data_IF_777991226037
#
_entry.id   IF_777991226037
#
_cell.length_a   1.000
_cell.length_b   1.000
_cell.length_c   1.000
_cell.angle_alpha   90.00
_cell.angle_beta   90.00
_cell.angle_gamma   90.00
#
_symmetry.space_group_name_H-M   'P 1'
#
loop_
_entity.id
_entity.type
_entity.pdbx_description
1 polymer ?
#
# COMPACT_ATOMS: atom_id res chain seq x y z
N UNK A 1 -23.29 -14.74 11.54
CA UNK A 1 -24.30 -15.52 10.41
C UNK A 1 -25.51 -14.39 10.08
N UNK A 2 -24.86 -13.39 8.74
CA UNK A 2 -26.10 -12.83 8.15
C UNK A 2 -27.37 -13.38 7.29
N UNK A 3 -28.25 -13.44 7.41
CA UNK A 3 -29.39 -14.22 6.29
C UNK A 3 -29.95 -13.16 5.99
N UNK A 4 -30.17 -12.89 4.82
CA UNK A 4 -31.17 -11.96 4.22
C UNK A 4 -32.02 -12.71 3.38
N UNK A 5 -33.45 -12.56 3.03
CA UNK A 5 -34.65 -13.26 2.13
C UNK A 5 -34.45 -12.04 1.40
N UNK A 6 -34.68 -12.46 -0.37
CA UNK A 6 -34.72 -11.97 -1.40
C UNK A 6 -35.74 -12.51 -2.56
N UNK A 7 -36.44 -11.85 -3.24
CA UNK A 7 -37.29 -12.66 -4.57
C UNK A 7 -36.80 -11.61 -5.95
N UNK A 8 -37.09 -12.48 -6.50
CA UNK A 8 -36.06 -12.35 -8.05
C UNK A 8 -37.44 -11.71 -8.94
N UNK A 9 -37.50 -10.38 -9.46
CA UNK A 9 -38.30 -10.37 -10.16
C UNK A 9 -38.05 -10.11 -11.79
N UNK A 10 -37.21 -10.61 -11.96
CA UNK A 10 -37.18 -11.70 -13.16
C UNK A 10 -36.66 -12.52 -13.10
N UNK A 11 -35.83 -13.67 -14.51
CA UNK A 11 -35.44 -14.50 -14.52
C UNK A 11 -33.25 -14.23 -14.33
N UNK A 12 -32.59 -15.18 -13.63
CA UNK A 12 -31.41 -14.96 -13.51
C UNK A 12 -30.29 -16.02 -14.25
N UNK A 13 -29.74 -15.81 -14.71
CA UNK A 13 -28.39 -16.63 -15.17
C UNK A 13 -27.01 -16.25 -14.91
N UNK A 14 -26.39 -15.36 -13.55
CA UNK A 14 -25.91 -15.17 -12.94
C UNK A 14 -25.78 -14.43 -11.83
N UNK A 15 -24.88 -14.74 -11.13
CA UNK A 15 -24.95 -13.96 -9.37
C UNK A 15 -23.46 -13.84 -9.15
N UNK A 16 -23.62 -12.20 -9.47
CA UNK A 16 -22.53 -11.62 -9.33
C UNK A 16 -22.41 -10.93 -7.32
N UNK A 17 -20.93 -11.05 -6.84
CA UNK A 17 -20.66 -11.25 -5.77
C UNK A 17 -19.92 -10.19 -5.20
N UNK A 18 -19.70 -9.51 -4.48
CA UNK A 18 -19.04 -8.38 -3.89
C UNK A 18 -18.57 -8.70 -2.92
N UNK A 19 -17.37 -9.91 -2.24
CA UNK A 19 -17.33 -9.81 -1.06
C UNK A 19 -16.05 -8.98 -0.14
N UNK A 20 -16.45 -8.65 1.02
CA UNK A 20 -15.49 -7.99 1.99
C UNK A 20 -14.22 -8.73 2.36
N UNK A 21 -13.92 -8.69 3.88
CA UNK A 21 -12.94 -9.50 4.78
C UNK A 21 -13.99 -10.64 4.74
N UNK A 22 -12.90 -12.05 4.43
CA UNK A 22 -13.25 -13.06 5.63
C UNK A 22 -11.95 -13.61 5.76
N UNK A 23 -13.03 -14.73 6.78
CA UNK A 23 -11.85 -15.58 7.96
C UNK A 23 -12.08 -16.85 7.61
N UNK A 24 -12.23 -17.55 6.65
CA UNK A 24 -12.47 -18.83 6.20
C UNK A 24 -13.58 -19.03 6.12
N UNK A 25 -14.58 -18.11 5.67
CA UNK A 25 -16.32 -18.21 5.17
C UNK A 25 -16.87 -18.63 4.31
N UNK A 26 -17.97 -19.02 4.61
CA UNK A 26 -18.79 -19.49 2.89
C UNK A 26 -19.93 -18.13 2.72
N UNK A 27 -20.61 -18.49 2.03
CA UNK A 27 -21.90 -17.84 0.93
C UNK A 27 -22.97 -19.16 0.47
N UNK A 28 -24.21 -19.21 0.92
CA UNK A 28 -25.03 -20.32 0.83
C UNK A 28 -26.21 -19.40 0.51
N UNK A 29 -27.14 -19.65 -0.89
CA UNK A 29 -28.15 -19.38 -1.26
C UNK A 29 -28.96 -20.68 -1.41
N UNK A 30 -29.98 -20.36 -0.68
CA UNK A 30 -31.28 -21.79 -0.84
C UNK A 30 -32.39 -21.33 -1.65
N UNK A 31 -33.12 -22.36 -2.30
CA UNK A 31 -34.93 -21.75 -2.29
C UNK A 31 -35.69 -21.74 -1.32
N UNK A 32 -36.51 -21.54 -1.46
CA UNK A 32 -37.89 -21.67 -0.37
C UNK A 32 -38.19 -22.83 0.01
N UNK A 33 -37.58 -24.04 -0.46
CA UNK A 33 -38.11 -24.95 0.05
C UNK A 33 -36.17 -25.39 1.13
N UNK A 34 -35.40 -24.83 1.16
CA UNK A 34 -34.03 -25.34 1.83
C UNK A 34 -33.52 -25.84 0.69
N UNK A 35 -33.59 -26.35 -0.73
CA UNK A 35 -32.40 -26.52 -1.55
C UNK A 35 -31.45 -25.48 -1.85
N UNK A 36 -30.11 -25.62 -1.40
CA UNK A 36 -29.26 -25.26 -1.85
C UNK A 36 -28.87 -24.78 -3.38
N UNK A 37 -28.84 -23.73 -3.68
CA UNK A 37 -28.93 -23.24 -5.62
C UNK A 37 -27.71 -22.32 -5.80
N UNK A 38 -26.76 -21.98 -4.67
CA UNK A 38 -25.69 -21.77 -4.87
C UNK A 38 -24.74 -21.97 -3.75
N UNK A 39 -23.55 -22.43 -3.65
CA UNK A 39 -22.75 -22.31 -2.54
C UNK A 39 -21.11 -21.59 -3.05
N UNK A 40 -20.58 -21.27 -2.28
CA UNK A 40 -19.04 -20.64 -2.69
C UNK A 40 -18.19 -20.40 -1.37
N UNK A 41 -17.32 -20.68 -1.41
CA UNK A 41 -16.05 -20.25 -0.67
C UNK A 41 -16.01 -18.56 -0.85
N UNK A 42 -15.72 -17.67 0.48
CA UNK A 42 -15.36 -16.69 0.21
C UNK A 42 -13.45 -16.68 1.11
N UNK A 43 -12.82 -16.09 0.31
CA UNK A 43 -11.45 -16.66 0.53
C UNK A 43 -10.49 -15.06 0.52
N UNK A 44 -9.33 -14.92 0.88
CA UNK A 44 -8.86 -14.09 0.90
C UNK A 44 -8.24 -13.41 -0.46
N UNK A 45 -8.31 -14.02 -1.63
CA UNK A 45 -8.07 -13.53 -2.41
C UNK A 45 -8.85 -13.41 -3.35
N UNK A 46 -10.67 -13.36 -2.96
CA UNK A 46 -11.84 -12.42 -3.85
C UNK A 46 -12.01 -11.08 -2.89
N UNK A 47 -11.41 -11.38 -2.09
CA UNK A 47 -11.47 -9.52 -1.28
C UNK A 47 -11.70 -8.43 -2.32
N UNK A 48 -12.80 -7.70 -2.00
CA UNK A 48 -12.96 -6.26 -2.50
C UNK A 48 -13.01 -6.82 -4.04
N UNK A 49 -13.73 -7.73 -4.70
CA UNK A 49 -13.31 -7.88 -6.00
C UNK A 49 -14.87 -8.86 -6.15
N UNK A 50 -15.42 -8.14 -7.50
CA UNK A 50 -16.65 -8.76 -8.39
C UNK A 50 -15.82 -10.01 -8.87
N UNK A 51 -16.89 -11.17 -8.51
CA UNK A 51 -16.86 -12.42 -9.50
C UNK A 51 -18.18 -13.08 -9.60
N UNK A 52 -18.09 -13.08 -10.71
CA UNK A 52 -19.38 -13.81 -11.43
C UNK A 52 -19.63 -14.94 -11.97
N UNK A 53 -20.53 -15.48 -11.22
CA UNK A 53 -21.22 -17.25 -11.14
C UNK A 53 -22.08 -17.36 -11.57
N UNK A 54 -22.18 -18.64 -12.19
CA UNK A 54 -23.42 -19.08 -13.14
C UNK A 54 -24.52 -19.60 -12.42
N UNK A 55 -25.80 -19.27 -12.14
CA UNK A 55 -26.93 -20.00 -11.61
C UNK A 55 -27.87 -20.05 -13.10
N UNK A 56 -29.11 -20.67 -12.25
CA UNK A 56 -30.38 -20.75 -13.17
C UNK A 56 -31.74 -20.68 -12.37
N UNK A 57 -32.06 -18.98 -12.65
CA UNK A 57 -33.23 -19.08 -11.67
C UNK A 57 -34.21 -18.31 -12.36
N UNK A 58 -35.22 -19.00 -12.48
CA UNK A 58 -36.69 -18.54 -12.79
C UNK A 58 -37.03 -17.17 -11.40
N UNK A 59 -38.41 -16.36 -13.13
CA UNK A 59 -38.28 -14.39 -11.98
C UNK A 59 -39.37 -15.73 -11.24
N UNK A 60 -39.82 -14.72 -10.07
CA UNK A 60 -40.88 -14.97 -9.36
C UNK A 60 -39.75 -16.21 -7.81
N UNK A 61 -38.39 -16.45 -8.41
CA UNK A 61 -38.38 -17.81 -7.16
C UNK A 61 -37.38 -16.66 -5.44
N UNK A 62 -37.92 -17.32 -4.49
CA UNK A 62 -37.67 -16.33 -3.45
C UNK A 62 -36.28 -17.36 -3.27
N UNK A 63 -35.39 -16.49 -2.43
CA UNK A 63 -34.17 -16.74 -2.31
C UNK A 63 -33.95 -16.48 -0.73
N UNK A 64 -32.96 -17.43 0.06
CA UNK A 64 -32.33 -16.53 1.44
C UNK A 64 -30.84 -16.67 1.28
N UNK A 65 -29.99 -15.94 1.30
CA UNK A 65 -28.82 -15.34 1.25
C UNK A 65 -28.13 -15.80 2.73
N UNK A 66 -27.06 -16.71 3.06
CA UNK A 66 -26.71 -17.20 4.37
C UNK A 66 -25.04 -16.32 4.03
N UNK A 67 -24.50 -15.78 4.93
CA UNK A 67 -22.64 -15.57 4.64
C UNK A 67 -22.64 -15.90 6.27
N UNK A 68 -21.11 -16.86 6.42
CA UNK A 68 -20.80 -16.88 7.67
C UNK A 68 -19.67 -16.84 7.41
N UNK A 69 -18.70 -16.47 8.67
CA UNK A 69 -17.84 -15.61 8.69
C UNK A 69 -16.68 -15.02 7.74
N UNK A 70 -17.36 -14.26 7.21
CA UNK A 70 -17.07 -13.90 6.16
C UNK A 70 -17.82 -12.08 5.75
N UNK A 71 -17.40 -10.81 5.33
CA UNK A 71 -18.37 -9.93 4.83
C UNK A 71 -18.37 -9.75 3.57
N UNK A 72 -20.18 -9.66 3.21
CA UNK A 72 -20.46 -9.36 2.21
C UNK A 72 -21.05 -8.26 1.84
N UNK A 73 -20.62 -7.24 1.09
CA UNK A 73 -21.36 -5.89 0.72
C UNK A 73 -22.55 -5.89 -0.25
N UNK A 74 -22.16 -6.57 -1.85
CA UNK A 74 -22.78 -6.60 -2.64
C UNK A 74 -23.22 -7.67 -3.29
N UNK A 75 -24.50 -8.02 -4.22
CA UNK A 75 -24.69 -8.85 -4.63
C UNK A 75 -25.68 -8.73 -5.70
N UNK A 76 -26.04 -9.12 -6.82
CA UNK A 76 -26.45 -8.36 -7.82
C UNK A 76 -26.70 -9.85 -9.30
N UNK A 77 -28.06 -9.87 -9.67
CA UNK A 77 -27.95 -10.58 -10.12
C UNK A 77 -28.07 -10.41 -11.83
N UNK A 78 -27.79 -11.29 -12.53
CA UNK A 78 -27.91 -10.62 -14.38
C UNK A 78 -28.29 -11.86 -15.17
N UNK A 79 -29.56 -11.41 -15.90
CA UNK A 79 -30.44 -12.18 -17.15
C UNK A 79 -29.28 -12.68 -18.29
N UNK A 80 -29.73 -13.33 -19.21
CA UNK A 80 -29.19 -13.57 -20.37
C UNK A 80 -28.45 -12.91 -20.93
N UNK A 81 -29.03 -11.19 -21.38
CA UNK A 81 -28.53 -10.65 -21.98
C UNK A 81 -27.59 -9.73 -21.09
N UNK A 82 -27.22 -9.98 -19.91
CA UNK A 82 -26.10 -9.15 -18.77
C UNK A 82 -26.48 -7.93 -18.36
N UNK A 83 -28.26 -7.80 -18.66
CA UNK A 83 -28.98 -7.07 -17.88
C UNK A 83 -29.10 -6.99 -15.96
N UNK A 84 -28.86 -5.77 -15.03
CA UNK A 84 -28.79 -6.42 -13.97
C UNK A 84 -30.75 -6.93 -13.75
N UNK A 85 -31.09 -7.70 -13.04
CA UNK A 85 -32.52 -7.99 -12.41
C UNK A 85 -32.42 -7.54 -11.52
N UNK A 86 -33.86 -6.78 -11.25
CA UNK A 86 -34.43 -6.18 -9.91
C UNK A 86 -34.58 -7.61 -9.27
N UNK A 87 -34.71 -7.35 -7.66
CA UNK A 87 -35.30 -7.82 -6.71
C UNK A 87 -35.77 -7.34 -5.59
N UNK A 88 -36.49 -7.97 -5.09
CA UNK A 88 -37.55 -7.41 -3.48
C UNK A 88 -36.67 -8.02 -2.60
N UNK A 89 -36.56 -7.23 -1.72
CA UNK A 89 -35.84 -7.36 -0.31
C UNK A 89 -34.67 -7.38 -0.66
N UNK A 90 -33.77 -8.68 0.60
CA UNK A 90 -32.45 -8.81 0.41
C UNK A 90 -31.31 -7.99 1.30
N UNK A 91 -31.97 -6.71 2.17
CA UNK A 91 -31.42 -5.62 2.62
C UNK A 91 -30.74 -4.67 2.13
N UNK A 92 -29.12 -4.62 2.94
CA UNK A 92 -27.97 -4.21 2.68
C UNK A 92 -27.25 -4.70 1.43
N UNK A 93 -27.33 -6.11 1.03
CA UNK A 93 -26.75 -6.96 0.14
C UNK A 93 -27.44 -6.19 -1.53
N UNK A 94 -28.38 -5.46 -1.42
CA UNK A 94 -28.72 -5.23 -3.09
C UNK A 94 -29.05 -3.64 -2.49
N UNK A 95 -28.50 -2.95 -2.48
CA UNK A 95 -29.08 -1.55 -1.71
C UNK A 95 -28.24 -0.39 -2.52
N UNK A 96 -27.02 -1.23 -2.96
CA UNK A 96 -25.75 -0.19 -3.98
C UNK A 96 -26.06 -0.62 -5.63
N UNK A 97 -27.10 -1.39 -6.01
CA UNK A 97 -27.04 -2.13 -7.18
C UNK A 97 -26.88 -0.72 -8.75
N UNK A 98 -26.49 0.43 -8.13
CA UNK A 98 -26.31 1.39 -8.87
C UNK A 98 -24.43 1.48 -9.24
N UNK A 99 -23.69 1.07 -8.28
CA UNK A 99 -22.18 0.26 -8.14
C UNK A 99 -21.97 -0.92 -8.77
N UNK A 100 -22.47 -1.31 -8.97
CA UNK A 100 -22.76 -2.50 -10.13
C UNK A 100 -22.05 -2.72 -11.05
N UNK A 101 -20.89 -2.87 -11.63
CA UNK A 101 -20.00 -2.53 -12.50
C UNK A 101 -20.75 -3.41 -13.94
N UNK A 102 -20.51 -2.93 -14.74
CA UNK A 102 -20.89 -3.63 -16.55
C UNK A 102 -20.46 -4.62 -16.63
N UNK A 103 -18.77 -4.82 -16.54
CA UNK A 103 -18.45 -5.87 -16.87
C UNK A 103 -16.88 -5.62 -15.40
N UNK A 104 -16.62 -7.04 -14.94
CA UNK A 104 -15.58 -7.29 -13.76
C UNK A 104 -14.24 -7.03 -14.05
N UNK A 105 -13.40 -6.36 -13.77
CA UNK A 105 -11.82 -5.64 -14.39
C UNK A 105 -11.42 -5.23 -13.13
N UNK A 106 -9.97 -4.92 -13.44
CA UNK A 106 -8.90 -4.06 -12.34
C UNK A 106 -9.37 -2.98 -12.25
N UNK A 107 -10.66 -2.17 -12.95
CA UNK A 107 -10.84 -0.86 -12.71
C UNK A 107 -12.05 -0.53 -11.21
N UNK A 108 -12.66 -2.02 -10.89
CA UNK A 108 -13.47 -2.27 -9.98
C UNK A 108 -13.53 -3.49 -8.79
N UNK A 109 -12.19 -4.24 -9.44
CA UNK A 109 -11.82 -5.04 -8.07
C UNK A 109 -10.75 -4.84 -8.18
N UNK A 110 -9.67 -5.84 -6.81
CA UNK A 110 -8.51 -5.56 -6.23
C UNK A 110 -7.46 -6.78 -7.56
N UNK A 111 -6.24 -5.80 -7.60
CA UNK A 111 -5.82 -6.63 -8.79
C UNK A 111 -3.98 -7.15 -8.15
N UNK A 112 -3.66 -8.24 -8.14
CA UNK A 112 -2.25 -8.46 -7.76
C UNK A 112 -1.69 -8.41 -6.18
N UNK A 113 -0.86 -7.70 -5.41
CA UNK A 113 -1.27 -7.72 -4.46
C UNK A 113 -1.49 -6.40 -3.84
N UNK A 114 -2.54 -5.77 -4.38
CA UNK A 114 -3.51 -4.99 -3.67
C UNK A 114 -4.73 -5.51 -2.82
N UNK A 115 -4.83 -7.32 -2.99
CA UNK A 115 -5.88 -7.55 -1.95
C UNK A 115 -4.78 -8.09 -0.64
N UNK A 116 -3.70 -7.78 -0.48
CA UNK A 116 -3.06 -8.05 0.58
C UNK A 116 -2.73 -6.22 1.21
N UNK A 117 -2.48 -5.71 0.67
CA UNK A 117 -2.10 -4.51 0.82
C UNK A 117 -3.00 -3.72 1.18
N UNK A 118 -4.33 -3.65 0.34
CA UNK A 118 -5.41 -2.66 0.79
C UNK A 118 -6.75 -3.19 1.48
N UNK A 119 -6.16 -4.88 1.70
CA UNK A 119 -7.00 -5.12 2.47
C UNK A 119 -6.68 -4.96 3.86
N UNK A 120 -5.33 -4.91 3.89
CA UNK A 120 -4.35 -4.34 5.04
C UNK A 120 -4.76 -2.98 5.79
N UNK A 121 -4.93 -2.26 4.67
CA UNK A 121 -5.44 -0.97 5.01
C UNK A 121 -6.65 -0.38 5.39
N UNK A 122 -7.64 -1.11 4.92
CA UNK A 122 -9.27 -1.71 5.15
C UNK A 122 -8.99 -1.92 6.82
N UNK A 123 -8.61 -3.40 6.85
CA UNK A 123 -7.89 -3.98 8.15
C UNK A 123 -7.80 -2.35 9.14
N UNK A 124 -6.68 -2.07 9.28
CA UNK A 124 -6.11 -1.02 10.23
C UNK A 124 -7.08 0.17 10.30
N UNK A 125 -7.72 0.78 9.22
CA UNK A 125 -8.83 1.50 9.43
C UNK A 125 -10.00 1.05 10.32
N UNK A 126 -10.76 -0.03 10.28
CA UNK A 126 -11.26 -0.35 11.08
C UNK A 126 -10.96 -1.47 12.33
N UNK A 127 -9.94 -1.30 12.62
CA UNK A 127 -9.52 -1.57 14.10
C UNK A 127 -9.43 -3.41 13.82
N UNK A 128 -9.74 -3.78 12.55
CA UNK A 128 -9.30 -5.48 12.80
C UNK A 128 -8.29 -6.28 12.53
N UNK A 129 -8.10 -7.76 12.99
CA UNK A 129 -6.74 -7.95 12.62
C UNK A 129 -6.22 -8.22 11.24
N UNK A 130 -5.03 -7.55 11.44
CA UNK A 130 -4.44 -7.63 10.31
C UNK A 130 -3.52 -8.37 9.60
N UNK A 131 -4.17 -9.42 8.38
CA UNK A 131 -3.50 -10.02 7.69
C UNK A 131 -2.15 -10.36 6.74
N UNK A 132 -1.77 -9.13 6.00
CA UNK A 132 -0.54 -9.11 5.73
C UNK A 132 -0.05 -8.57 6.63
N UNK A 133 1.17 -9.37 7.47
CA UNK A 133 2.54 -8.83 8.55
C UNK A 133 4.14 -9.25 7.94
N UNK A 134 4.46 -9.42 6.79
CA UNK A 134 5.80 -9.87 5.91
C UNK A 134 5.96 -8.41 5.21
N UNK A 135 5.54 -7.40 5.67
CA UNK A 135 6.08 -5.96 5.02
C UNK A 135 5.89 -4.92 6.58
N UNK A 136 6.96 -4.19 6.36
CA UNK A 136 6.62 -2.95 7.13
C UNK A 136 5.08 -2.12 7.49
N UNK A 137 4.60 -1.98 8.23
CA UNK A 137 3.01 -1.29 7.55
C UNK A 137 2.85 0.35 6.74
N UNK A 138 4.14 1.26 6.71
CA UNK A 138 3.95 2.37 6.30
C UNK A 138 3.25 2.33 5.52
N UNK A 139 3.77 1.64 4.02
CA UNK A 139 3.05 1.87 2.63
C UNK A 139 1.81 1.06 3.19
N UNK A 140 0.97 0.46 4.03
CA UNK A 140 -0.37 -0.11 4.61
C UNK A 140 -1.06 1.29 5.10
N UNK A 141 -0.37 2.04 5.48
CA UNK A 141 -1.11 3.27 6.40
C UNK A 141 -0.94 4.17 5.11
N UNK A 142 -0.37 4.78 4.70
CA UNK A 142 -0.45 5.35 3.41
C UNK A 142 -2.14 4.56 2.62
N UNK A 143 -2.02 3.50 2.06
CA UNK A 143 -3.09 3.48 1.48
C UNK A 143 -4.51 3.15 2.29
N UNK A 144 -4.48 2.74 3.84
CA UNK A 144 -5.72 3.26 4.56
C UNK A 144 -5.81 4.74 4.63
N UNK A 145 -5.09 5.63 4.79
CA UNK A 145 -4.90 7.21 4.34
C UNK A 145 -6.30 7.33 3.02
N UNK A 146 -5.92 7.02 2.14
CA UNK A 146 -6.66 6.95 0.65
C UNK A 146 -7.53 6.25 0.63
N UNK A 147 -8.07 4.76 1.34
CA UNK A 147 -9.44 4.55 1.71
C UNK A 147 -10.03 5.38 2.76
N UNK A 148 -9.84 5.69 3.68
CA UNK A 148 -10.17 6.77 4.70
C UNK A 148 -11.01 8.33 4.44
N UNK A 149 -10.42 8.86 3.55
CA UNK A 149 -10.79 9.69 2.27
C UNK A 149 -11.44 9.68 1.45
N UNK A 150 -11.47 8.41 0.52
CA UNK A 150 -12.19 8.29 -0.89
C UNK A 150 -12.86 7.46 -0.53
N UNK A 151 -13.24 6.09 0.68
CA UNK A 151 -13.93 4.82 1.11
C UNK A 151 -13.29 3.94 0.19
N UNK A 152 -14.12 2.37 0.10
CA UNK A 152 -13.30 1.07 0.13
C UNK A 152 -13.50 1.09 -1.31
N UNK A 153 -12.71 1.81 -2.30
CA UNK A 153 -12.83 1.94 -3.70
C UNK A 153 -11.56 1.82 -4.69
N UNK A 154 -11.57 1.34 -5.73
CA UNK A 154 -10.68 1.26 -6.48
C UNK A 154 -9.91 2.99 -6.86
N UNK A 155 -10.47 4.26 -6.36
CA UNK A 155 -9.99 4.81 -6.67
C UNK A 155 -9.24 5.41 -5.08
N UNK A 156 -10.06 4.82 -3.61
CA UNK A 156 -9.72 5.23 -2.74
C UNK A 156 -8.29 4.08 -2.44
N UNK A 157 -8.30 3.01 -2.72
CA UNK A 157 -6.73 2.16 -2.43
C UNK A 157 -5.45 2.45 -3.17
N UNK A 158 -6.22 3.11 -4.56
CA UNK A 158 -4.45 3.02 -5.23
C UNK A 158 -4.43 4.81 -4.96
N UNK A 159 -4.97 6.06 -4.71
CA UNK A 159 -5.21 7.22 -4.53
C UNK A 159 -3.71 7.88 -3.94
N UNK A 160 -3.07 7.33 -2.96
CA UNK A 160 -1.77 7.73 -1.99
C UNK A 160 -0.48 7.02 -3.20
N UNK A 161 -0.95 5.90 -3.82
CA UNK A 161 0.09 5.28 -4.53
C UNK A 161 0.39 5.80 -6.32
N UNK A 162 -0.93 6.33 -6.56
CA UNK A 162 -0.73 7.33 -7.88
C UNK A 162 -0.27 8.54 -7.34
N UNK A 163 -0.92 9.39 -6.13
CA UNK A 163 -0.01 10.42 -5.72
C UNK A 163 1.90 10.67 -5.80
N UNK A 164 1.71 9.05 -5.31
CA UNK A 164 3.40 9.26 -4.77
C UNK A 164 4.02 8.52 -6.61
N UNK A 165 3.55 8.35 -7.36
CA UNK A 165 3.78 8.08 -8.43
C UNK A 165 4.20 9.51 -9.11
N UNK A 166 2.62 10.41 -9.35
CA UNK A 166 2.52 11.62 -9.81
C UNK A 166 4.37 12.51 -9.16
N UNK A 167 4.53 12.22 -8.23
CA UNK A 167 5.49 12.90 -7.10
C UNK A 167 7.08 12.76 -7.51
N UNK A 168 7.39 10.92 -7.74
CA UNK A 168 8.67 11.05 -8.51
C UNK A 168 8.94 11.81 -9.44
N UNK A 169 7.92 12.03 -9.98
CA UNK A 169 8.41 12.63 -11.70
C UNK A 169 9.24 14.22 -11.25
N UNK A 170 8.65 15.18 -10.44
CA UNK A 170 9.23 16.80 -10.45
C UNK A 170 10.63 16.31 -9.43
N UNK A 171 10.79 14.97 -8.71
CA UNK A 171 11.85 14.86 -7.40
C UNK A 171 12.97 13.84 -8.90
N UNK A 172 12.64 13.27 -9.31
CA UNK A 172 13.86 13.43 -10.17
C UNK A 172 14.26 14.22 -11.09
N UNK A 173 13.22 15.39 -11.91
CA UNK A 173 13.92 16.21 -12.25
C UNK A 173 14.70 17.35 -11.25
N UNK A 174 14.23 17.54 -9.85
CA UNK A 174 14.82 17.90 -9.14
C UNK A 174 16.37 17.55 -8.79
N UNK A 175 16.08 16.20 -8.85
CA UNK A 175 17.63 15.35 -8.39
C UNK A 175 18.68 15.35 -9.50
N UNK A 176 18.16 15.32 -11.00
CA UNK A 176 19.09 15.53 -11.69
C UNK A 176 19.48 16.84 -12.08
N UNK A 177 18.96 17.77 -11.86
CA UNK A 177 18.79 19.76 -11.85
C UNK A 177 20.38 19.93 -10.98
N UNK A 178 20.06 19.50 -9.53
CA UNK A 178 21.10 19.40 -8.53
C UNK A 178 22.23 18.74 -8.71
N UNK A 179 22.34 17.49 -9.62
CA UNK A 179 23.39 17.11 -9.80
C UNK A 179 24.20 17.35 -11.15
N UNK A 180 23.29 17.50 -12.38
CA UNK A 180 24.11 18.52 -13.71
C UNK A 180 24.08 19.81 -13.62
N UNK A 181 23.39 20.69 -12.80
CA UNK A 181 23.11 22.04 -13.32
C UNK A 181 22.31 22.34 -14.37
N UNK A 182 22.17 21.24 -15.21
CA UNK A 182 21.49 21.37 -16.62
C UNK A 182 20.30 21.25 -16.65
N UNK A 183 19.27 22.84 -17.13
CA UNK A 183 17.81 22.46 -16.96
C UNK A 183 17.41 21.21 -18.08
N UNK A 184 18.12 21.31 -19.29
CA UNK A 184 17.85 20.05 -20.42
C UNK A 184 17.53 18.37 -19.97
N UNK A 185 18.90 18.61 -19.44
CA UNK A 185 19.00 17.09 -18.34
C UNK A 185 17.92 16.37 -17.56
N UNK A 186 17.75 17.93 -16.55
CA UNK A 186 16.71 17.83 -16.02
C UNK A 186 15.03 17.50 -16.33
N UNK A 187 15.36 18.12 -17.12
CA UNK A 187 13.92 18.13 -18.60
C UNK A 187 13.91 16.21 -19.09
N UNK A 188 14.95 16.13 -19.92
CA UNK A 188 14.70 14.84 -20.24
C UNK A 188 14.61 13.70 -19.25
N UNK A 189 15.13 13.61 -17.82
CA UNK A 189 14.97 12.72 -16.67
C UNK A 189 13.23 12.75 -16.34
N UNK A 190 13.06 13.83 -15.95
CA UNK A 190 11.59 13.80 -15.83
C UNK A 190 10.45 13.32 -16.46
N UNK A 191 10.66 13.65 -18.35
CA UNK A 191 9.96 12.96 -19.51
C UNK A 191 10.43 11.41 -19.34
N UNK A 192 11.56 10.83 -19.55
CA UNK A 192 11.73 9.57 -19.85
C UNK A 192 10.98 8.83 -18.43
N UNK A 193 10.98 9.25 -17.33
CA UNK A 193 10.57 8.86 -16.42
C UNK A 193 8.81 9.21 -16.17
N UNK A 194 8.30 10.29 -16.53
CA UNK A 194 6.82 10.16 -16.74
C UNK A 194 6.82 9.20 -17.69
N UNK A 195 7.42 9.18 -18.96
CA UNK A 195 6.53 7.80 -20.05
C UNK A 195 7.40 6.48 -19.36
N UNK A 196 8.03 6.04 -18.62
CA UNK A 196 8.48 4.55 -18.02
C UNK A 196 7.01 4.28 -17.62
N UNK A 197 6.61 2.95 -18.24
CA UNK A 197 5.45 2.23 -18.27
C UNK A 197 5.78 0.74 -16.82
N UNK A 198 6.95 1.13 -16.43
CA UNK A 198 6.98 0.48 -15.13
C UNK A 198 6.36 1.28 -13.73
N UNK A 199 6.54 2.43 -14.12
CA UNK A 199 6.44 3.37 -13.13
C UNK A 199 5.01 3.70 -12.88
N UNK A 200 4.69 3.93 -14.29
CA UNK A 200 2.93 4.31 -14.28
C UNK A 200 1.85 3.00 -14.08
N UNK A 201 2.18 1.24 -14.53
CA UNK A 201 1.67 0.79 -14.10
C UNK A 201 1.78 0.28 -12.75
N UNK A 202 2.80 0.67 -11.37
CA UNK A 202 3.17 0.58 -10.42
C UNK A 202 2.51 1.31 -9.74
N UNK A 203 2.25 2.98 -10.27
CA UNK A 203 1.95 3.66 -9.15
C UNK A 203 0.13 3.61 -9.48
N UNK A 204 -0.26 3.36 -9.93
CA UNK A 204 -1.45 3.15 -10.08
C UNK A 204 -2.38 1.34 -9.74
N UNK A 205 -1.49 0.60 -8.82
CA UNK A 205 -1.84 -0.21 -8.05
C UNK A 205 -1.58 0.22 -6.64
N UNK A 206 -1.86 -0.51 -5.54
CA UNK A 206 -2.08 0.23 -4.34
C UNK A 206 -0.73 -1.32 -3.76
N UNK A 207 0.26 -1.30 -4.28
CA UNK A 207 1.44 -1.93 -3.57
C UNK A 207 1.93 -0.74 -3.09
N UNK A 208 3.41 -1.59 -2.31
CA UNK A 208 4.23 -0.88 -1.22
C UNK A 208 5.56 -0.36 -1.88
N UNK A 209 5.59 -0.94 -3.01
CA UNK A 209 6.87 -0.51 -3.73
C UNK A 209 7.41 1.01 -4.40
N UNK A 210 5.96 1.79 -4.61
CA UNK A 210 6.34 3.33 -5.12
C UNK A 210 6.35 4.31 -4.04
N UNK A 211 6.11 3.74 -2.60
CA UNK A 211 6.95 4.78 -1.66
C UNK A 211 7.99 4.02 -1.14
N UNK A 212 8.63 2.80 -0.90
CA UNK A 212 9.86 3.01 -0.82
C UNK A 212 11.11 3.19 -2.02
N UNK A 213 10.42 3.30 -3.73
CA UNK A 213 10.78 3.78 -4.22
C UNK A 213 11.26 6.02 -4.40
N UNK A 214 10.14 6.22 -3.88
CA UNK A 214 9.94 7.17 -3.69
C UNK A 214 10.87 8.22 -2.60
N UNK A 215 10.75 7.03 -1.37
CA UNK A 215 12.00 8.05 -0.07
C UNK A 215 13.14 7.49 -0.61
N UNK A 216 13.72 6.27 -1.61
CA UNK A 216 15.07 6.05 -1.44
C UNK A 216 15.83 7.29 -2.37
N UNK A 217 14.71 7.67 -3.58
CA UNK A 217 15.02 8.67 -4.12
C UNK A 217 15.17 9.94 -3.43
N UNK A 218 14.35 10.34 -2.56
CA UNK A 218 14.22 11.23 -1.92
C UNK A 218 15.57 11.21 -0.86
N UNK A 219 15.91 10.38 -0.88
CA UNK A 219 16.80 10.53 0.48
C UNK A 219 18.52 10.42 -0.21
N UNK A 220 18.54 9.82 -1.59
CA UNK A 220 19.51 10.26 -2.07
C UNK A 220 19.57 12.00 -2.55
N UNK A 221 19.03 12.25 -3.58
CA UNK A 221 18.53 13.50 -3.56
C UNK A 221 18.97 14.67 -2.31
N UNK A 222 18.56 14.28 -0.94
CA UNK A 222 18.71 14.82 -0.01
C UNK A 222 20.31 14.89 0.40
N UNK A 223 20.81 13.97 0.51
CA UNK A 223 22.57 13.26 0.69
C UNK A 223 23.39 14.12 -0.50
N UNK A 224 22.78 13.84 -1.65
CA UNK A 224 23.16 14.90 -2.73
C UNK A 224 23.08 16.69 -2.24
N UNK A 225 22.73 16.80 -1.83
CA UNK A 225 22.30 18.24 -1.08
C UNK A 225 23.06 18.75 -0.30
N UNK A 226 22.95 17.43 0.79
CA UNK A 226 24.31 17.53 1.92
C UNK A 226 25.76 17.59 1.70
N UNK A 227 25.93 16.73 0.46
CA UNK A 227 27.63 16.73 0.09
C UNK A 227 27.93 18.27 -0.97
N UNK A 228 26.78 18.72 -1.52
CA UNK A 228 27.51 19.77 -2.04
C UNK A 228 27.48 20.83 -0.77
N UNK A 229 26.62 21.18 0.27
CA UNK A 229 26.81 22.35 1.04
C UNK A 229 27.97 21.67 2.09
N UNK A 230 28.37 20.55 2.62
CA UNK A 230 29.64 20.18 3.38
C UNK A 230 30.80 20.62 2.41
N UNK A 231 31.10 20.61 1.58
CA UNK A 231 31.90 20.94 0.42
C UNK A 231 31.92 22.47 0.24
N UNK A 232 31.06 22.93 0.62
CA UNK A 232 31.10 24.85 0.22
C UNK A 232 31.22 25.72 1.52
N UNK A 233 30.15 25.11 2.45
CA UNK A 233 29.73 25.96 3.38
C UNK A 233 30.16 25.32 4.98
N UNK A 234 30.50 23.85 4.99
CA UNK A 234 30.56 22.86 6.00
C UNK A 234 29.42 22.20 6.44
N UNK A 235 29.99 21.57 7.85
CA UNK A 235 28.92 20.70 8.17
C UNK A 235 27.77 21.42 8.67
N UNK A 236 28.05 22.30 10.00
CA UNK A 236 26.93 22.94 10.46
C UNK A 236 25.68 23.63 9.80
N UNK A 237 26.17 23.88 8.83
CA UNK A 237 24.96 24.37 7.33
C UNK A 237 24.18 23.41 6.44
N UNK A 238 25.08 22.30 6.84
CA UNK A 238 24.52 21.15 5.96
C UNK A 238 22.97 20.38 6.94
N UNK A 239 23.25 20.48 8.16
CA UNK A 239 22.29 20.21 8.62
C UNK A 239 20.61 19.89 8.25
N UNK A 240 20.45 20.71 7.59
CA UNK A 240 18.66 20.40 7.39
C UNK A 240 18.91 19.49 6.44
N UNK A 241 19.27 19.18 5.18
CA UNK A 241 19.67 18.32 4.04
C UNK A 241 20.11 16.67 4.71
N UNK A 242 21.03 16.45 6.08
CA UNK A 242 20.94 15.76 6.80
C UNK A 242 19.99 15.08 7.55
N UNK A 243 18.92 15.63 8.14
CA UNK A 243 17.39 15.92 8.83
C UNK A 243 16.88 14.87 7.36
N UNK A 244 16.50 15.97 6.59
CA UNK A 244 15.55 15.34 5.48
C UNK A 244 15.46 14.28 4.79
N UNK A 245 17.15 13.70 4.95
CA UNK A 245 17.73 12.67 4.06
C UNK A 245 17.35 11.19 5.31
N UNK A 246 17.45 11.69 6.34
CA UNK A 246 17.28 10.91 7.41
C UNK A 246 16.04 10.38 7.96
N UNK A 247 14.62 11.57 7.54
CA UNK A 247 13.27 11.45 7.22
C UNK A 247 13.16 10.55 6.37
N UNK A 248 13.17 10.73 4.88
CA UNK A 248 13.06 10.05 4.10
C UNK A 248 14.14 8.04 3.94
N UNK A 249 14.85 8.59 4.70
CA UNK A 249 15.40 7.17 4.99
C UNK A 249 14.29 6.12 5.27
N UNK A 250 13.92 6.54 7.03
CA UNK A 250 13.47 6.23 7.72
C UNK A 250 12.06 5.88 7.12
N UNK A 251 11.14 6.82 6.60
CA UNK A 251 10.28 6.50 5.81
C UNK A 251 9.86 5.00 5.50
N UNK A 252 11.20 5.62 4.18
CA UNK A 252 11.84 4.40 3.29
C UNK A 252 12.03 2.98 4.11
N UNK A 253 12.43 2.89 5.12
CA UNK A 253 12.58 1.68 5.85
C UNK A 253 11.16 0.57 6.21
N UNK A 254 10.38 1.89 6.82
CA UNK A 254 9.22 1.79 7.52
C UNK A 254 8.18 1.38 5.91
N UNK A 255 8.16 1.95 5.23
CA UNK A 255 7.44 1.39 3.61
C UNK A 255 8.04 -0.49 3.05
N UNK A 256 8.89 0.20 2.98
CA UNK A 256 9.77 -1.69 2.46
C UNK A 256 11.28 -1.73 3.12
N UNK A 257 11.42 -3.06 3.96
CA UNK A 257 12.72 -3.06 4.12
C UNK A 257 13.70 -3.14 2.60
N UNK A 258 13.93 -3.21 1.87
CA UNK A 258 14.45 -2.64 0.79
C UNK A 258 15.41 -0.94 0.23
N UNK A 259 14.90 -0.20 1.78
CA UNK A 259 14.99 1.08 2.04
C UNK A 259 16.54 0.90 2.91
N UNK A 260 16.61 -0.70 3.21
CA UNK A 260 18.03 -0.68 4.25
C UNK A 260 19.08 -0.59 3.66
N UNK A 261 18.41 -1.21 1.83
CA UNK A 261 19.69 -1.33 1.36
C UNK A 261 20.52 -0.07 0.70
N UNK A 262 19.45 0.93 0.34
CA UNK A 262 19.80 2.49 -0.07
C UNK A 262 20.69 3.06 1.30
N UNK A 263 20.61 2.62 2.99
CA UNK A 263 21.35 2.81 3.55
C UNK A 263 22.85 3.06 3.59
N UNK A 264 23.03 2.18 2.64
CA UNK A 264 24.64 1.34 2.30
C UNK A 264 25.16 2.59 1.15
N UNK A 265 24.24 3.01 0.43
CA UNK A 265 24.79 3.43 -1.22
C UNK A 265 24.97 5.49 0.09
N UNK A 266 23.98 5.04 1.28
CA UNK A 266 23.83 7.04 1.73
C UNK A 266 25.39 6.70 2.53
N UNK A 267 25.31 5.79 3.11
CA UNK A 267 26.80 5.64 4.18
C UNK A 267 28.21 6.09 3.28
N UNK A 268 28.49 5.72 2.03
CA UNK A 268 29.49 5.40 1.45
C UNK A 268 29.12 7.09 0.98
N UNK A 269 28.42 8.31 0.37
CA UNK A 269 28.24 9.13 0.14
C UNK A 269 28.58 10.14 1.18
N UNK A 270 28.29 9.52 2.30
CA UNK A 270 28.27 10.70 3.76
C UNK A 270 30.05 10.39 4.26
N UNK A 271 30.49 9.23 4.11
CA UNK A 271 31.74 9.28 4.72
C UNK A 271 32.54 9.78 3.51
N UNK A 272 32.06 9.44 2.20
CA UNK A 272 32.70 9.85 1.01
C UNK A 272 33.31 11.58 1.31
N UNK A 273 32.11 12.29 1.56
CA UNK A 273 32.35 13.38 1.74
C UNK A 273 33.26 14.23 2.84
N UNK A 274 32.52 13.62 4.25
CA UNK A 274 33.62 13.77 5.08
C UNK A 274 35.22 13.71 4.80
N UNK A 275 35.84 12.76 4.02
CA UNK A 275 36.81 12.37 3.31
C UNK A 275 37.03 13.58 2.61
N UNK A 276 36.42 14.02 1.65
CA UNK A 276 36.57 15.18 0.91
C UNK A 276 36.91 16.25 1.58
N UNK A 277 35.76 16.59 2.49
CA UNK A 277 36.43 17.46 3.51
C UNK A 277 37.33 17.85 4.26
N UNK A 278 37.95 16.72 4.74
CA UNK A 278 39.31 16.84 5.46
C UNK A 278 40.14 17.06 4.58
N UNK A 279 40.01 16.58 3.79
CA UNK A 279 41.20 16.80 2.78
C UNK A 279 41.42 18.27 1.99
N UNK A 280 40.45 19.34 2.56
CA UNK A 280 41.01 20.83 2.39
C UNK A 280 41.29 21.43 3.69
N UNK A 281 41.75 20.41 4.51
CA UNK A 281 42.55 21.31 5.72
C UNK A 281 42.14 22.50 6.20
N UNK A 282 41.25 22.51 6.40
CA UNK A 282 40.02 23.52 6.80
C UNK A 282 40.07 23.56 8.46
N UNK A 283 40.43 24.82 9.47
CA UNK A 283 40.87 25.26 10.44
C UNK A 283 39.21 24.41 10.92
N UNK A 284 39.17 24.12 12.41
CA UNK A 284 37.73 23.81 13.10
C UNK A 284 37.29 22.14 12.51
N UNK A 285 38.02 21.44 11.86
CA UNK A 285 37.44 20.03 11.14
C UNK A 285 36.47 18.92 12.05
N UNK A 286 37.39 19.14 13.19
CA UNK A 286 37.31 18.22 14.51
C UNK A 286 36.14 18.59 15.01
N UNK A 287 35.35 19.93 15.16
CA UNK A 287 34.41 20.51 15.60
C UNK A 287 33.10 20.02 14.52
N UNK A 288 33.55 20.52 13.11
CA UNK A 288 32.69 19.77 11.52
C UNK A 288 32.60 17.87 12.16
N UNK A 289 33.41 17.83 12.38
CA UNK A 289 33.17 15.64 12.47
C UNK A 289 32.54 15.54 14.15
N UNK A 290 32.59 15.98 14.93
CA UNK A 290 32.08 15.94 15.74
C UNK A 290 30.16 16.28 15.55
N UNK A 291 30.46 17.37 15.41
CA UNK A 291 29.01 17.96 14.48
C UNK A 291 28.15 16.75 13.51
N UNK A 292 29.37 16.18 12.35
CA UNK A 292 28.26 14.64 11.39
C UNK A 292 28.15 13.95 12.45
N UNK A 293 29.17 13.34 13.25
CA UNK A 293 28.85 12.37 13.80
C UNK A 293 27.75 12.18 14.60
N UNK A 294 27.32 12.82 15.42
CA UNK A 294 26.22 13.46 16.65
C UNK A 294 25.17 13.38 15.70
N UNK A 295 25.27 14.17 14.38
CA UNK A 295 23.65 14.10 13.50
C UNK A 295 23.63 13.00 12.63
N UNK A 296 24.59 12.47 12.34
CA UNK A 296 24.52 10.99 11.89
C UNK A 296 24.06 9.92 12.63
N UNK A 297 24.56 9.87 13.66
CA UNK A 297 23.10 9.37 14.89
C UNK A 297 22.02 9.46 15.21
N UNK A 298 21.69 11.07 15.00
CA UNK A 298 20.29 11.53 15.45
C UNK A 298 19.75 11.23 13.94
N UNK A 299 20.44 11.67 12.60
CA UNK A 299 19.26 11.48 12.08
C UNK A 299 19.24 10.06 11.22
N UNK A 300 20.63 9.22 11.04
CA UNK A 300 20.62 8.06 10.10
C UNK A 300 20.31 7.26 11.25
N UNK A 301 20.48 7.13 12.46
CA UNK A 301 20.08 6.04 13.46
C UNK A 301 18.41 6.26 14.26
N UNK A 302 18.51 7.59 15.33
CA UNK A 302 17.70 7.45 16.04
C UNK A 302 16.29 7.77 15.61
N UNK A 303 16.16 8.92 14.28
CA UNK A 303 15.42 9.48 13.69
C UNK A 303 14.48 8.65 12.98
N UNK A 304 15.33 7.69 11.96
CA UNK A 304 14.60 6.31 11.45
C UNK A 304 13.83 5.70 12.18
N UNK A 305 14.74 4.66 13.37
CA UNK A 305 14.23 4.14 14.45
C UNK A 305 13.06 4.28 14.68
N UNK A 306 12.80 6.02 15.28
CA UNK A 306 11.45 6.44 16.05
C UNK A 306 10.41 6.31 14.75
N UNK A 307 10.73 6.58 13.45
CA UNK A 307 9.84 6.96 12.11
C UNK A 307 9.17 5.37 11.69
N UNK A 308 10.19 4.35 11.61
CA UNK A 308 9.56 2.88 11.56
C UNK A 308 9.26 2.44 13.01
N UNK A 309 8.97 2.53 14.22
CA UNK A 309 8.47 2.33 15.58
C UNK A 309 7.34 2.96 15.45
N UNK A 310 7.29 4.46 14.86
CA UNK A 310 5.89 5.45 14.60
C UNK A 310 4.95 4.68 14.06
N UNK A 311 5.38 3.46 12.69
CA UNK A 311 4.61 3.51 11.52
C UNK A 311 3.60 2.27 11.96
N UNK A 312 4.08 1.79 13.54
CA UNK A 312 3.06 0.43 13.92
C UNK A 312 2.19 1.18 14.74
N UNK A 313 1.95 2.59 14.77
CA UNK A 313 0.84 2.98 15.69
C UNK A 313 -0.89 2.43 15.67
N UNK A 314 -0.78 1.86 14.04
CA UNK A 314 -2.15 1.49 13.83
C UNK A 314 -2.49 0.40 14.26
N UNK A 315 -1.18 -0.63 15.17
CA UNK A 315 -1.40 -1.75 15.45
C UNK A 315 -1.20 -1.32 17.08
N UNK A 316 -1.02 -0.23 17.64
CA UNK A 316 -1.20 0.05 19.30
C UNK A 316 -2.74 0.35 19.38
N UNK A 317 -3.33 0.83 18.16
CA UNK A 317 -4.42 1.64 17.62
C UNK A 317 -5.52 0.69 18.26
N UNK A 318 -5.44 -0.42 17.43
CA UNK A 318 -5.64 -1.10 17.73
C UNK A 318 -6.47 -2.20 19.09
N UNK A 319 -5.11 -2.28 19.48
CA UNK A 319 -5.25 -3.23 20.45
C UNK A 319 -3.90 -2.37 21.26
N UNK A 320 -4.62 -2.09 22.61
CA UNK A 320 -3.77 -1.28 23.70
C UNK A 320 -2.68 -2.16 24.03
N UNK A 321 -3.33 -3.18 24.62
CA UNK A 321 -2.05 -3.96 25.04
C UNK A 321 -0.77 -4.49 23.99
N UNK A 322 -1.19 -4.27 22.51
CA UNK A 322 0.41 -4.62 21.54
C UNK A 322 1.75 -3.78 22.14
N UNK A 323 2.45 -4.52 22.39
CA UNK A 323 3.90 -4.05 23.16
C UNK A 323 4.69 -4.29 22.79
N UNK A 324 6.16 -3.78 23.40
CA UNK A 324 7.45 -3.58 22.14
C UNK A 324 7.95 -5.00 21.80
N UNK A 325 7.60 -6.42 22.58
CA UNK A 325 7.76 -7.33 22.54
C UNK A 325 6.84 -8.09 21.37
N UNK A 326 5.64 -7.62 21.24
CA UNK A 326 4.98 -8.17 19.92
C UNK A 326 5.31 -7.28 18.72
N UNK A 327 5.76 -5.79 18.96
CA UNK A 327 6.39 -5.47 17.84
C UNK A 327 7.94 -6.28 17.38
N UNK A 328 8.57 -6.27 17.81
CA UNK A 328 9.49 -7.21 17.78
C UNK A 328 9.17 -8.55 17.09
N UNK A 329 8.27 -9.30 17.87
CA UNK A 329 7.99 -10.44 17.22
C UNK A 329 7.19 -10.38 15.55
N UNK A 330 6.74 -9.22 15.24
CA UNK A 330 6.77 -8.91 13.67
C UNK A 330 7.88 -8.88 12.74
N UNK A 331 9.19 -8.25 13.53
CA UNK A 331 10.19 -7.86 12.77
C UNK A 331 10.83 -9.67 12.88
N UNK A 332 11.03 -10.39 13.60
CA UNK A 332 11.33 -11.69 13.59
C UNK A 332 10.69 -12.81 12.31
N UNK A 333 9.40 -12.58 12.69
CA UNK A 333 8.27 -13.03 11.57
C UNK A 333 8.64 -12.33 9.99
N UNK A 334 8.55 -11.57 10.06
CA UNK A 334 9.31 -10.88 8.83
C UNK A 334 10.52 -11.10 8.04
N UNK A 335 11.39 -11.19 8.92
CA UNK A 335 12.97 -12.02 8.61
C UNK A 335 12.89 -13.57 8.33
N UNK A 336 12.13 -14.35 8.98
CA UNK A 336 11.61 -15.23 8.82
C UNK A 336 11.27 -15.74 7.57
N UNK A 337 9.64 -14.99 6.94
CA UNK A 337 9.37 -14.93 6.26
C UNK A 337 10.51 -14.89 4.83
N UNK A 338 11.04 -13.57 4.67
CA UNK A 338 11.81 -13.76 3.81
C UNK A 338 13.09 -14.55 3.31
N UNK A 339 13.75 -15.30 4.95
CA UNK A 339 14.70 -16.56 4.71
C UNK A 339 14.40 -17.34 4.21
N UNK A 340 12.89 -17.74 4.30
CA UNK A 340 12.62 -18.95 3.64
C UNK A 340 11.87 -18.76 2.64
N UNK A 341 11.54 -17.71 2.10
CA UNK A 341 10.94 -17.41 0.62
C UNK A 341 11.77 -18.26 -0.32
N UNK A 342 11.29 -19.35 -0.93
CA UNK A 342 11.71 -19.44 -2.50
C UNK A 342 11.34 -19.38 -3.65
N UNK A 343 11.98 -19.10 -4.80
CA UNK A 343 11.82 -17.88 -5.61
C UNK A 343 10.56 -19.11 -6.47
N UNK A 344 9.55 -19.10 -6.64
CA UNK A 344 8.74 -19.70 -7.87
C UNK A 344 8.69 -20.08 -9.11
N UNK A 345 9.19 -18.78 -9.03
CA UNK A 345 9.71 -18.26 -10.74
C UNK A 345 11.10 -18.08 -10.87
N UNK A 346 11.26 -18.61 -12.47
CA UNK A 346 12.95 -18.27 -12.87
C UNK A 346 13.06 -17.06 -13.28
#
# INVERSE_FOLDING_TARGET
>A
ALSESVTLDGSAVSLWVYPGISFGGSMTVTDANGSTVFEKELNYGTCFSWTANNVQLAAGTQLTVMVENAQLFELAFRDANGRLVPVTGGGELFDEQTAVPDTISQLNSMYFDEIYHGRTGYEQLHKMPVYETTHPPLGKDLIMVGIALFGMTAFGWRFAGTLFGVLLVPLAWCFVRRLTRKPWAAATAGVLLALDFMRFSQSRLATIDIYGTFFILLGAYCMVWYCQRVLTDGVNRALLPMALGGVAFGLGCAAKWTGIYAGAGLAVLYLGVLYARWQQKRPGFRAEFRAAAVGGVLFYVLLPLCLYIGSYLPYWWRDPAFSLSDWWQCQVSMFSYHATLKATHP
#
